data_IF_774739806574
#
_entry.id   IF_774739806574
#
_cell.length_a   1.000
_cell.length_b   1.000
_cell.length_c   1.000
_cell.angle_alpha   90.00
_cell.angle_beta   90.00
_cell.angle_gamma   90.00
#
_symmetry.space_group_name_H-M   'P 1'
#
loop_
_entity.id
_entity.type
_entity.pdbx_description
1 polymer ?
#
# COMPACT_ATOMS: atom_id res chain seq x y z
N UNK A 1 -10.31 -0.33 2.46
CA UNK A 1 -9.14 -0.55 2.70
C UNK A 1 -8.16 0.63 3.92
N UNK A 2 -7.20 0.09 4.40
CA UNK A 2 -6.74 1.09 5.62
C UNK A 2 -5.22 0.94 4.85
N UNK A 3 -4.95 2.67 5.30
CA UNK A 3 -3.19 2.43 4.72
C UNK A 3 -2.59 3.20 5.80
N UNK A 4 -1.44 2.75 6.39
CA UNK A 4 -0.37 3.16 7.45
C UNK A 4 0.83 3.05 6.54
N UNK A 5 1.43 4.25 6.81
CA UNK A 5 3.12 4.17 6.43
C UNK A 5 3.65 4.83 7.21
N UNK A 6 5.02 4.36 7.25
CA UNK A 6 6.29 3.80 8.42
C UNK A 6 6.89 4.43 7.55
N UNK A 7 7.80 5.49 8.20
CA UNK A 7 9.08 6.36 7.54
C UNK A 7 10.17 6.23 8.70
N UNK A 8 11.17 5.76 8.56
CA UNK A 8 12.69 5.37 9.44
C UNK A 8 11.90 4.95 10.81
N UNK A 9 11.08 4.17 10.83
CA UNK A 9 10.11 3.64 12.04
C UNK A 9 9.18 4.43 12.46
N UNK A 10 8.69 5.00 11.96
CA UNK A 10 7.64 6.21 12.16
C UNK A 10 6.59 6.28 11.75
N UNK A 11 5.41 5.77 12.47
CA UNK A 11 3.95 6.13 12.11
C UNK A 11 3.62 7.63 11.30
N UNK A 12 3.48 7.82 10.62
CA UNK A 12 2.92 8.60 9.70
C UNK A 12 1.12 8.78 9.55
N UNK A 13 0.86 9.79 10.29
CA UNK A 13 -0.56 10.04 9.70
C UNK A 13 -0.61 10.45 9.05
N UNK A 14 -1.50 10.09 7.46
CA UNK A 14 -1.52 10.31 6.58
C UNK A 14 -3.10 10.66 5.98
N UNK A 15 -3.47 11.68 5.62
CA UNK A 15 -4.72 12.62 5.48
C UNK A 15 -5.67 11.50 4.13
N UNK A 16 -6.88 11.41 3.83
CA UNK A 16 -7.76 11.09 2.40
C UNK A 16 -7.15 11.18 1.61
N UNK A 17 -6.26 12.05 1.20
CA UNK A 17 -6.17 12.50 -0.24
C UNK A 17 -4.46 11.41 -0.54
N UNK A 18 -4.18 11.18 0.77
CA UNK A 18 -2.57 10.27 0.02
C UNK A 18 -3.44 9.02 0.23
N UNK A 19 -3.91 8.84 1.35
CA UNK A 19 -4.71 7.44 1.38
C UNK A 19 -4.96 6.51 0.12
N UNK A 20 -5.82 7.56 -0.57
CA UNK A 20 -6.62 6.74 -1.94
C UNK A 20 -5.10 7.20 -3.24
N UNK A 21 -4.19 7.68 -3.00
CA UNK A 21 -3.08 7.96 -3.98
C UNK A 21 -2.60 6.33 -3.76
N UNK A 22 -2.20 6.02 -2.58
CA UNK A 22 -0.83 5.04 -2.36
C UNK A 22 -2.19 3.51 -2.17
N UNK A 23 -3.31 3.74 -1.48
CA UNK A 23 -3.98 2.73 -1.80
C UNK A 23 -4.24 1.92 -3.62
N UNK A 24 -4.96 3.04 -4.29
CA UNK A 24 -4.76 2.62 -5.78
C UNK A 24 -3.32 2.75 -6.59
N UNK A 25 -2.46 3.56 -6.52
CA UNK A 25 -1.48 2.89 -7.20
C UNK A 25 -0.35 1.49 -6.59
N UNK A 26 -0.65 1.16 -5.20
CA UNK A 26 -0.24 -0.26 -4.73
C UNK A 26 -1.37 -1.50 -5.24
N UNK A 27 -2.40 -1.20 -5.05
CA UNK A 27 -3.64 -2.36 -5.23
C UNK A 27 -3.49 -2.75 -7.20
N UNK A 28 -3.67 -1.45 -7.25
CA UNK A 28 -3.46 -1.70 -9.06
C UNK A 28 -1.90 -2.27 -9.42
N UNK A 29 -0.48 -2.11 -9.14
CA UNK A 29 0.52 -2.23 -9.18
C UNK A 29 0.35 -4.28 -8.81
N UNK A 30 -0.47 -4.20 -8.29
CA UNK A 30 -0.67 -6.03 -7.07
C UNK A 30 -1.07 -6.90 -7.84
N UNK A 31 -2.56 -6.38 -8.74
CA UNK A 31 -3.39 -6.94 -9.78
C UNK A 31 -2.66 -7.38 -10.26
N UNK A 32 -1.80 -6.50 -10.89
CA UNK A 32 -1.27 -6.91 -12.53
C UNK A 32 0.25 -7.85 -12.18
N UNK A 33 0.11 -8.80 -10.51
CA UNK A 33 1.03 -9.54 -10.77
C UNK A 33 0.65 -10.96 -10.88
N UNK A 34 1.67 -11.52 -11.20
CA UNK A 34 1.21 -13.49 -11.79
C UNK A 34 1.12 -13.96 -10.16
N UNK A 35 0.05 -14.97 -9.91
CA UNK A 35 -0.20 -15.51 -8.66
C UNK A 35 -0.55 -14.96 -7.54
N UNK A 36 -0.82 -13.56 -7.58
CA UNK A 36 -1.41 -12.47 -6.62
C UNK A 36 -2.79 -12.68 -7.53
N UNK A 37 -3.99 -13.33 -6.96
CA UNK A 37 -5.11 -13.10 -6.99
C UNK A 37 -5.87 -11.68 -6.82
N UNK A 38 -7.14 -11.56 -7.51
CA UNK A 38 -7.79 -10.28 -6.88
C UNK A 38 -8.60 -10.51 -5.49
N UNK A 39 -8.13 -11.27 -4.96
CA UNK A 39 -8.71 -11.67 -3.08
C UNK A 39 -7.64 -11.30 -2.41
N UNK A 40 -6.79 -10.45 -2.66
CA UNK A 40 -6.27 -10.03 -1.80
C UNK A 40 -6.34 -9.50 -0.62
N UNK A 41 -5.79 -10.04 0.94
CA UNK A 41 -6.14 -9.47 2.12
C UNK A 41 -5.25 -8.44 2.88
N UNK A 42 -4.24 -8.56 2.20
CA UNK A 42 -3.08 -7.08 2.81
C UNK A 42 -1.80 -7.18 1.90
N UNK A 43 -1.12 -5.92 1.86
CA UNK A 43 -0.01 -5.69 0.64
C UNK A 43 0.77 -5.13 2.01
N UNK A 44 2.05 -5.71 2.17
CA UNK A 44 3.08 -5.10 3.03
C UNK A 44 3.84 -4.52 1.67
N UNK A 45 4.41 -3.44 1.01
CA UNK A 45 5.24 -2.81 0.37
C UNK A 45 6.89 -2.73 1.97
N UNK A 46 7.69 -2.55 1.71
CA UNK A 46 8.66 -2.37 1.82
C UNK A 46 10.15 -1.89 0.81
N UNK A 47 10.61 -0.36 1.02
CA UNK A 47 11.09 0.02 0.23
C UNK A 47 12.64 0.36 1.07
N UNK A 48 13.66 -0.41 0.52
CA UNK A 48 14.95 -0.14 1.10
C UNK A 48 15.97 0.67 -0.36
N UNK A 49 16.62 1.80 0.61
CA UNK A 49 17.60 3.03 -0.38
C UNK A 49 18.62 2.38 0.07
#
# INVERSE_FOLDING_TARGET
>A
MEVKLTVDGKDIEINNFVQKILAGAVTGAVGTLKDVGDDCNEIVLKIKR
#
